data_IF_114524003222
#
_entry.id   IF_114524003222
#
_cell.length_a   1.000
_cell.length_b   1.000
_cell.length_c   1.000
_cell.angle_alpha   90.00
_cell.angle_beta   90.00
_cell.angle_gamma   90.00
#
_symmetry.space_group_name_H-M   'P 1'
#
loop_
_entity.id
_entity.type
_entity.pdbx_description
1 polymer ?
#
# COMPACT_ATOMS: atom_id res chain seq x y z
N UNK A 1 -7.07 17.61 11.30
CA UNK A 1 -6.97 17.56 10.21
C UNK A 1 -5.47 16.38 10.01
N UNK A 2 -4.76 16.50 10.65
CA UNK A 2 -3.40 15.51 11.15
C UNK A 2 -3.97 14.61 11.80
N UNK A 3 -5.01 14.50 13.02
CA UNK A 3 -5.62 13.69 13.49
C UNK A 3 -6.45 12.65 12.71
N UNK A 4 -6.95 13.06 11.57
CA UNK A 4 -7.43 12.26 10.43
C UNK A 4 -6.57 11.40 9.98
N UNK A 5 -5.45 11.85 9.37
CA UNK A 5 -4.46 11.26 8.70
C UNK A 5 -4.07 10.06 9.47
N UNK A 6 -3.46 10.34 10.65
CA UNK A 6 -3.02 9.18 11.64
C UNK A 6 -3.96 8.38 11.80
N UNK A 7 -5.52 8.62 11.98
CA UNK A 7 -6.55 7.39 12.19
C UNK A 7 -6.29 6.24 10.84
N UNK A 8 -6.20 7.26 9.54
CA UNK A 8 -6.79 6.54 8.30
C UNK A 8 -5.33 5.38 8.47
N UNK A 9 -4.48 6.21 8.40
CA UNK A 9 -2.86 5.39 8.34
C UNK A 9 -2.49 4.07 8.86
N UNK A 10 -3.25 3.97 9.87
CA UNK A 10 -3.30 3.27 11.15
C UNK A 10 -4.41 1.73 10.64
N UNK A 11 -5.61 2.68 10.35
CA UNK A 11 -6.49 1.45 9.57
C UNK A 11 -5.93 0.54 8.51
N UNK A 12 -5.68 1.20 7.23
CA UNK A 12 -4.72 0.75 6.14
C UNK A 12 -3.58 0.00 6.76
N UNK A 13 -2.41 0.72 7.80
CA UNK A 13 -1.56 0.18 8.07
C UNK A 13 -2.37 -1.67 8.78
N UNK A 14 -2.91 -1.64 9.81
CA UNK A 14 -3.78 -2.63 10.40
C UNK A 14 -4.39 -3.73 9.31
N UNK A 15 -4.98 -3.39 8.06
CA UNK A 15 -5.47 -4.24 7.03
C UNK A 15 -4.68 -4.75 6.24
N UNK A 16 -3.46 -3.78 5.74
CA UNK A 16 -2.40 -4.64 4.88
C UNK A 16 -1.26 -5.57 5.85
N UNK A 17 -1.30 -5.11 7.14
CA UNK A 17 -0.79 -6.28 8.02
C UNK A 17 -1.74 -7.55 8.30
N UNK A 18 -2.92 -7.67 7.92
CA UNK A 18 -4.16 -8.60 8.01
C UNK A 18 -3.45 -9.35 6.71
N UNK A 19 -3.69 -8.68 5.38
CA UNK A 19 -3.67 -9.16 4.27
C UNK A 19 -2.33 -9.73 3.81
N UNK A 20 -1.19 -9.24 4.58
CA UNK A 20 0.24 -9.74 4.40
C UNK A 20 0.10 -11.38 5.10
N UNK A 21 -0.23 -11.30 6.46
CA UNK A 21 -0.71 -12.23 7.17
C UNK A 21 -0.83 -13.29 6.25
N UNK A 22 -2.19 -12.95 6.11
CA UNK A 22 -3.07 -14.11 4.83
C UNK A 22 -2.42 -14.42 4.12
N UNK A 23 -1.51 -13.79 3.23
CA UNK A 23 -0.38 -13.86 1.77
C UNK A 23 0.19 -15.04 2.74
N UNK A 24 1.13 -14.41 3.63
CA UNK A 24 2.55 -15.40 4.26
C UNK A 24 1.51 -17.09 4.90
N UNK A 25 0.42 -16.72 5.41
CA UNK A 25 -0.28 -18.13 5.76
C UNK A 25 -0.57 -19.18 4.44
N UNK A 26 -0.51 -18.49 3.47
CA UNK A 26 -1.14 -19.14 1.66
C UNK A 26 -0.14 -19.02 0.98
N UNK A 27 1.00 -18.53 1.52
CA UNK A 27 2.33 -18.86 0.79
C UNK A 27 3.06 -20.37 0.20
N UNK A 28 2.21 -20.94 1.11
CA UNK A 28 2.61 -22.33 1.34
C UNK A 28 1.48 -23.14 0.49
N UNK A 29 0.25 -22.57 0.12
CA UNK A 29 -1.13 -23.33 -0.55
C UNK A 29 -1.93 -22.36 -1.29
N UNK A 30 -1.55 -21.56 -1.46
CA UNK A 30 -2.18 -20.84 -2.73
C UNK A 30 -1.51 -20.76 -3.72
N UNK A 31 -1.60 -22.14 -4.95
CA UNK A 31 -1.37 -21.79 -6.27
C UNK A 31 -1.65 -20.90 -7.19
N UNK A 32 -1.01 -19.91 -6.47
CA UNK A 32 -0.73 -18.18 -7.41
C UNK A 32 0.94 -18.35 -8.10
N UNK A 33 1.22 -19.30 -7.80
CA UNK A 33 2.55 -19.83 -8.97
C UNK A 33 1.83 -20.99 -9.84
N UNK A 34 1.47 -20.36 -10.86
CA UNK A 34 1.04 -20.54 -12.06
C UNK A 34 3.08 -20.38 -12.92
N UNK A 35 4.23 -21.05 -12.35
CA UNK A 35 5.27 -20.91 -12.75
C UNK A 35 6.54 -20.06 -11.64
N UNK A 36 6.90 -21.04 -10.82
CA UNK A 36 8.08 -21.05 -10.47
C UNK A 36 8.44 -19.71 -9.91
N UNK A 37 7.94 -18.90 -9.52
CA UNK A 37 7.77 -17.29 -9.18
C UNK A 37 7.64 -17.48 -7.51
N UNK A 38 7.99 -17.47 -6.84
CA UNK A 38 7.85 -17.53 -5.32
C UNK A 38 7.73 -15.61 -5.03
N UNK A 39 6.41 -15.32 -5.42
CA UNK A 39 6.08 -13.87 -5.33
C UNK A 39 6.52 -13.55 -3.53
N UNK A 40 7.41 -13.07 -2.96
CA UNK A 40 7.34 -12.55 -1.66
C UNK A 40 6.70 -11.24 -1.35
N UNK A 41 6.38 -11.00 0.03
CA UNK A 41 5.62 -9.55 0.28
C UNK A 41 6.16 -8.23 -0.03
N UNK A 42 7.76 -8.91 0.22
CA UNK A 42 8.59 -7.40 -0.48
C UNK A 42 8.19 -7.34 -1.71
N UNK A 43 8.43 -8.36 -2.75
CA UNK A 43 7.87 -7.72 -4.04
C UNK A 43 6.77 -6.90 -4.80
N UNK A 44 5.43 -7.62 -3.82
CA UNK A 44 4.21 -7.03 -4.43
C UNK A 44 3.76 -5.61 -3.41
N UNK A 45 4.85 -5.31 -2.17
CA UNK A 45 5.23 -4.16 -1.61
C UNK A 45 5.88 -2.99 -2.45
N UNK A 46 6.71 -3.56 -3.37
CA UNK A 46 7.50 -2.77 -4.13
C UNK A 46 6.68 -2.24 -5.43
N UNK A 47 5.74 -3.52 -6.18
CA UNK A 47 4.92 -3.25 -6.95
C UNK A 47 4.03 -2.34 -6.66
N UNK A 48 3.47 -2.13 -5.14
CA UNK A 48 2.55 -0.79 -4.91
C UNK A 48 3.17 0.44 -4.47
N UNK A 49 4.45 0.44 -4.36
CA UNK A 49 5.20 1.63 -3.85
C UNK A 49 4.96 2.33 -5.48
N UNK A 50 6.00 1.44 -6.42
CA UNK A 50 6.03 1.61 -7.46
C UNK A 50 5.02 2.23 -8.08
N UNK A 51 4.10 1.77 -7.97
CA UNK A 51 2.84 2.27 -8.58
C UNK A 51 2.35 3.77 -8.17
N UNK A 52 2.26 3.75 -6.65
CA UNK A 52 2.40 4.99 -6.49
C UNK A 52 3.31 6.29 -6.83
N UNK A 53 4.45 5.68 -7.06
CA UNK A 53 5.68 6.62 -7.41
C UNK A 53 4.98 7.08 -8.81
N UNK A 54 4.91 6.31 -9.99
CA UNK A 54 4.50 7.01 -11.18
C UNK A 54 3.33 7.78 -10.98
N UNK A 55 2.43 7.50 -10.36
CA UNK A 55 0.96 8.00 -10.02
C UNK A 55 1.68 9.69 -9.52
N UNK A 56 2.34 9.31 -8.55
CA UNK A 56 2.42 10.52 -7.77
C UNK A 56 3.66 11.60 -8.60
N UNK A 57 4.26 11.09 -9.03
CA UNK A 57 5.16 12.14 -10.10
C UNK A 57 4.68 12.32 -11.70
N UNK A 58 2.85 11.44 -11.79
CA UNK A 58 2.08 12.15 -12.90
C UNK A 58 1.06 12.97 -12.34
N UNK A 59 0.88 13.28 -11.33
CA UNK A 59 -0.13 13.66 -10.49
C UNK A 59 -0.55 15.11 -11.02
N UNK A 60 0.73 15.69 -10.91
CA UNK A 60 0.17 17.33 -10.96
C UNK A 60 0.37 18.19 -9.78
N UNK A 61 0.57 17.55 -8.67
CA UNK A 61 0.54 18.14 -7.31
C UNK A 61 2.00 18.53 -7.16
N UNK A 62 2.66 19.45 -7.10
CA UNK A 62 4.09 19.86 -6.89
C UNK A 62 4.64 19.12 -5.62
N UNK A 63 3.91 19.44 -4.65
CA UNK A 63 4.37 18.74 -3.33
C UNK A 63 4.28 16.96 -3.11
N UNK A 64 3.32 16.30 -4.01
CA UNK A 64 3.29 14.85 -4.22
C UNK A 64 4.74 14.80 -5.64
N UNK A 65 5.12 15.38 -6.41
CA UNK A 65 5.90 15.18 -7.07
C UNK A 65 7.06 15.45 -6.44
N UNK A 66 7.08 16.75 -5.88
CA UNK A 66 8.02 16.90 -5.09
C UNK A 66 8.96 15.73 -3.62
N UNK A 67 7.96 15.45 -3.23
CA UNK A 67 7.68 14.62 -2.23
C UNK A 67 8.59 12.97 -2.30
N UNK A 68 7.94 12.27 -4.17
CA UNK A 68 8.21 11.20 -4.56
C UNK A 68 10.01 11.21 -4.90
N UNK A 69 9.75 12.70 -5.79
CA UNK A 69 11.30 12.69 -6.24
C UNK A 69 12.63 12.96 -4.97
N UNK A 70 12.11 13.58 -3.47
CA UNK A 70 12.79 13.72 -2.61
C UNK A 70 13.39 12.12 -2.62
N UNK A 71 12.33 11.20 -2.34
CA UNK A 71 12.62 9.75 -1.25
C UNK A 71 12.05 9.08 -3.16
N UNK A 72 13.15 8.16 -3.82
CA UNK A 72 12.42 7.40 -4.65
C UNK A 72 12.21 5.90 -3.86
N UNK A 73 11.79 5.36 -4.41
CA UNK A 73 10.78 4.26 -4.08
C UNK A 73 11.78 2.91 -4.49
N UNK A 74 12.46 3.23 -5.45
CA UNK A 74 13.38 2.26 -6.25
C UNK A 74 14.41 1.74 -5.13
N UNK A 75 15.08 3.20 -3.99
CA UNK A 75 15.64 2.96 -3.53
C UNK A 75 15.54 1.77 -1.93
N UNK A 76 14.42 1.64 -1.61
CA UNK A 76 13.45 1.21 -0.60
C UNK A 76 14.14 -0.25 -0.54
N UNK A 77 14.69 0.02 1.04
CA UNK A 77 14.78 -1.72 1.54
C UNK A 77 13.90 -2.36 2.75
N UNK A 78 13.79 -3.28 2.47
CA UNK A 78 12.91 -4.11 3.32
C UNK A 78 11.17 -3.99 3.17
N UNK A 79 10.39 -3.82 3.77
CA UNK A 79 9.13 -3.75 3.76
C UNK A 79 8.68 -1.55 3.64
N UNK A 80 8.55 -1.42 2.48
CA UNK A 80 8.15 -0.02 1.76
C UNK A 80 7.37 0.35 1.92
N UNK A 81 6.03 -0.31 2.03
CA UNK A 81 4.59 -0.02 1.97
C UNK A 81 4.11 0.44 3.33
N UNK A 82 4.74 -1.11 4.28
CA UNK A 82 4.57 -0.92 5.94
C UNK A 82 4.85 0.07 6.43
N UNK A 83 6.35 0.49 6.11
CA UNK A 83 7.11 1.91 6.64
C UNK A 83 6.51 3.29 6.49
N UNK A 84 5.76 3.19 4.64
CA UNK A 84 5.16 4.18 4.54
C UNK A 84 3.88 4.70 5.25
N UNK A 85 3.61 3.84 5.22
CA UNK A 85 1.95 3.49 6.45
C UNK A 85 2.54 3.91 8.15
N UNK A 86 3.16 3.51 8.68
CA UNK A 86 4.23 3.88 9.94
C UNK A 86 4.76 5.60 9.44
N UNK A 87 5.10 5.94 9.15
CA UNK A 87 5.68 7.48 8.72
C UNK A 87 4.52 8.27 8.32
N UNK A 88 3.31 7.87 7.48
CA UNK A 88 1.97 8.28 7.63
C UNK A 88 1.59 8.61 9.03
N UNK A 89 1.33 7.52 9.83
CA UNK A 89 0.85 7.65 10.99
C UNK A 89 1.67 8.50 12.20
N UNK A 90 2.67 9.16 12.14
CA UNK A 90 3.58 9.87 12.21
C UNK A 90 3.87 11.46 11.99
N UNK A 91 2.29 11.52 11.23
CA UNK A 91 2.56 12.77 10.71
C UNK A 91 4.03 13.53 10.61
N UNK A 92 4.84 12.70 9.56
CA UNK A 92 6.40 12.70 9.06
C UNK A 92 6.13 13.50 7.74
N UNK A 93 5.05 13.57 6.65
CA UNK A 93 4.97 13.98 5.65
C UNK A 93 4.09 15.53 4.92
N UNK A 94 4.18 16.00 4.34
CA UNK A 94 3.42 17.09 4.11
C UNK A 94 1.80 16.93 3.78
N UNK A 95 0.82 17.50 4.64
CA UNK A 95 -0.47 17.08 4.55
C UNK A 95 -1.12 16.80 3.37
N UNK A 96 -0.63 17.68 2.27
CA UNK A 96 -1.24 17.23 0.90
C UNK A 96 -0.64 15.94 0.35
N UNK A 97 0.42 15.88 0.64
CA UNK A 97 0.85 14.27 0.07
C UNK A 97 0.53 12.85 1.08
N UNK A 98 -0.24 13.33 1.90
CA UNK A 98 -0.51 12.72 2.86
C UNK A 98 -1.56 11.97 2.88
N UNK A 99 -2.92 12.97 2.07
CA UNK A 99 -3.95 12.78 2.45
C UNK A 99 -4.13 12.16 0.28
N UNK A 100 -3.25 12.74 -0.38
CA UNK A 100 -3.28 12.08 -1.66
C UNK A 100 -3.05 10.81 -1.37
N UNK A 101 -1.77 10.09 -0.72
CA UNK A 101 -1.12 8.85 -0.48
C UNK A 101 -2.05 8.02 0.30
N UNK A 102 -2.85 8.49 0.98
CA UNK A 102 -3.87 7.75 1.90
C UNK A 102 -5.24 7.40 1.36
N UNK A 103 -6.18 8.53 0.15
CA UNK A 103 -6.77 7.98 -0.72
C UNK A 103 -6.42 7.25 -1.99
N UNK A 104 -5.24 7.12 -2.14
CA UNK A 104 -4.67 5.80 -3.52
C UNK A 104 -4.57 4.48 -2.84
N UNK A 105 -4.16 4.91 -1.41
CA UNK A 105 -3.49 3.29 -0.42
C UNK A 105 -5.24 2.83 -0.04
N UNK A 106 -6.02 3.48 0.15
CA UNK A 106 -7.20 3.21 0.29
C UNK A 106 -8.34 2.28 -0.67
N UNK A 107 -7.98 2.94 -1.41
CA UNK A 107 -8.14 2.37 -2.98
C UNK A 107 -7.82 1.34 -3.29
N UNK A 108 -6.17 1.12 -3.36
CA UNK A 108 -5.60 0.29 -4.02
C UNK A 108 -5.96 -1.55 -3.18
N UNK A 109 -5.59 -0.85 -1.41
CA UNK A 109 -5.84 -2.00 -0.32
C UNK A 109 -7.17 -2.68 -0.03
N UNK A 110 -8.42 -1.18 -0.19
CA UNK A 110 -9.97 -1.95 -0.34
C UNK A 110 -10.16 -2.83 -1.38
N UNK A 111 -9.83 -2.05 -2.75
CA UNK A 111 -9.73 -3.52 -3.91
C UNK A 111 -9.06 -4.69 -4.10
N UNK A 112 -8.03 -4.64 -3.03
CA UNK A 112 -6.97 -5.95 -2.79
C UNK A 112 -7.84 -6.89 -2.00
N UNK A 113 -8.56 -6.46 -1.15
CA UNK A 113 -9.12 -6.90 0.24
C UNK A 113 -10.62 -7.50 -0.45
N UNK A 114 -11.18 -7.15 -1.22
CA UNK A 114 -12.18 -7.28 -2.15
C UNK A 114 -12.19 -8.07 -2.97
N UNK A 115 -10.77 -8.87 -3.75
CA UNK A 115 -10.30 -9.50 -4.66
C UNK A 115 -10.04 -11.02 -3.77
N UNK A 116 -9.36 -10.89 -2.91
CA UNK A 116 -8.82 -11.37 -1.83
C UNK A 116 -9.97 -12.25 -0.45
N UNK A 117 -11.00 -11.63 -0.16
CA UNK A 117 -12.05 -11.51 0.80
C UNK A 117 -13.02 -12.25 -0.09
N UNK A 118 -13.20 -12.25 -1.22
CA UNK A 118 -14.41 -13.37 -1.43
C UNK A 118 -15.83 -12.00 -1.44
N UNK A 119 -16.28 -12.25 -2.85
CA UNK A 119 -18.03 -12.26 -3.10
C UNK A 119 -18.20 -12.70 -1.72
N UNK A 120 -18.21 -12.56 -0.60
CA UNK A 120 -19.89 -12.39 0.08
C UNK A 120 -21.01 -11.03 0.05
N UNK A 121 -21.05 -11.36 -1.43
CA UNK A 121 -21.96 -11.17 -2.37
C UNK A 121 -23.31 -11.62 -2.55
N UNK A 122 -24.17 -12.35 -2.06
CA UNK A 122 -25.80 -12.93 -2.41
C UNK A 122 -26.08 -14.01 -3.39
N UNK A 123 -26.28 -15.31 -3.17
CA UNK A 123 -26.74 -15.94 -4.25
C UNK A 123 -27.94 -17.10 -3.76
N UNK A 124 -28.98 -16.09 -3.55
CA UNK A 124 -30.09 -17.24 -3.25
C UNK A 124 -30.81 -18.40 -1.93
#
# INVERSE_FOLDING_TARGET
>A
MAEDVSLRAARLSRLWSELAMRHVALGSSCGCGAGGVSLQLVDFELDIVDYLEDQGLRSGVADVEQFFRARPTSEATGLPLQKLLEDLERDEFPAESSEWLLARLERTLNSFAELHGGRQQAGS
#
